data_IF_064052352264
#
_entry.id   IF_064052352264
#
_cell.length_a   1.000
_cell.length_b   1.000
_cell.length_c   1.000
_cell.angle_alpha   90.00
_cell.angle_beta   90.00
_cell.angle_gamma   90.00
#
_symmetry.space_group_name_H-M   'P 1'
#
loop_
_entity.id
_entity.type
_entity.pdbx_description
1 polymer ?
#
# COMPACT_ATOMS: atom_id res chain seq x y z
N UNK A 1 -14.56 -6.95 5.03
CA UNK A 1 -14.75 -6.34 3.27
C UNK A 1 -13.98 -6.59 2.57
N UNK A 2 -13.04 -7.98 2.22
CA UNK A 2 -12.43 -8.15 1.03
C UNK A 2 -13.32 -8.20 -0.15
N UNK A 3 -12.52 -7.74 -0.80
CA UNK A 3 -12.98 -7.48 -2.29
C UNK A 3 -13.65 -6.57 -3.11
N UNK A 4 -14.39 -5.79 -1.91
CA UNK A 4 -15.77 -5.42 -2.11
C UNK A 4 -15.89 -4.40 -3.56
N UNK A 5 -14.81 -3.84 -3.64
CA UNK A 5 -15.22 -2.67 -5.25
C UNK A 5 -13.89 -3.53 -6.10
N UNK A 6 -13.63 -5.04 -5.70
CA UNK A 6 -12.26 -5.30 -6.89
C UNK A 6 -12.66 -5.23 -8.35
N UNK A 7 -12.08 -5.33 -9.38
CA UNK A 7 -12.62 -5.41 -10.62
C UNK A 7 -13.15 -4.06 -11.22
N UNK A 8 -13.57 -3.29 -9.87
CA UNK A 8 -14.39 -1.97 -10.39
C UNK A 8 -13.41 -1.44 -11.70
N UNK A 9 -13.18 -1.22 -12.60
CA UNK A 9 -12.52 -0.74 -13.76
C UNK A 9 -13.15 0.71 -14.52
N UNK A 10 -14.04 0.70 -14.67
CA UNK A 10 -14.78 1.58 -14.83
C UNK A 10 -14.93 3.08 -13.66
N UNK A 11 -14.74 2.53 -12.71
CA UNK A 11 -14.87 3.10 -11.26
C UNK A 11 -14.35 4.56 -11.32
N UNK A 12 -14.66 5.81 -11.43
CA UNK A 12 -14.02 7.11 -11.34
C UNK A 12 -13.97 7.60 -9.81
N UNK A 13 -15.16 7.91 -9.13
CA UNK A 13 -15.34 8.25 -7.78
C UNK A 13 -15.76 7.13 -6.87
N UNK A 14 -15.92 7.11 -6.00
CA UNK A 14 -16.73 6.60 -4.57
C UNK A 14 -17.03 7.68 -3.46
N UNK A 15 -18.41 7.38 -3.27
CA UNK A 15 -18.44 8.21 -1.60
C UNK A 15 -18.63 6.54 -0.43
N UNK A 16 -17.58 7.08 -0.09
CA UNK A 16 -17.49 5.91 1.81
C UNK A 16 -17.71 6.66 3.03
N UNK A 17 -18.89 7.89 2.81
CA UNK A 17 -18.79 8.97 3.86
C UNK A 17 -19.67 7.78 5.00
N UNK A 18 -20.67 6.69 4.71
CA UNK A 18 -21.15 6.17 5.59
C UNK A 18 -21.09 4.96 5.48
N UNK A 19 -19.47 4.37 5.38
CA UNK A 19 -19.10 2.94 5.53
C UNK A 19 -18.46 2.91 7.26
N UNK A 20 -19.17 1.89 8.02
CA UNK A 20 -18.81 1.58 9.41
C UNK A 20 -17.59 0.03 9.26
N UNK A 21 -16.17 0.95 9.43
CA UNK A 21 -15.33 -0.01 9.38
C UNK A 21 -14.85 -0.60 10.38
N UNK A 22 -15.24 -0.18 12.20
CA UNK A 22 -14.72 -0.78 13.43
C UNK A 22 -14.64 -2.03 13.54
N UNK A 23 -15.35 -2.87 12.76
CA UNK A 23 -15.72 -4.44 12.74
C UNK A 23 -14.52 -5.06 11.86
N UNK A 24 -14.30 -4.56 11.21
CA UNK A 24 -13.35 -4.92 9.65
C UNK A 24 -12.41 -5.51 10.10
N UNK A 25 -12.04 -6.74 9.57
CA UNK A 25 -10.83 -7.57 9.87
C UNK A 25 -9.82 -7.61 8.76
N UNK A 26 -10.69 -7.45 7.92
CA UNK A 26 -10.14 -8.36 6.11
C UNK A 26 -10.13 -6.74 5.05
N UNK A 27 -9.67 -6.58 4.76
CA UNK A 27 -9.17 -5.67 3.49
C UNK A 27 -8.65 -5.81 2.29
N UNK A 28 -8.72 -7.03 2.52
CA UNK A 28 -7.74 -7.40 1.10
C UNK A 28 -8.52 -7.14 -0.31
N UNK A 29 -7.70 -6.58 -0.98
CA UNK A 29 -8.02 -6.62 -2.24
C UNK A 29 -9.56 -5.16 -2.75
N UNK A 30 -10.01 -4.63 -1.55
CA UNK A 30 -10.63 -3.29 -1.78
C UNK A 30 -11.01 -2.88 -2.68
N UNK A 31 -9.96 -2.39 -3.16
CA UNK A 31 -9.82 -1.48 -4.44
C UNK A 31 -9.08 -1.98 -5.62
N UNK A 32 -9.22 -3.87 -5.34
CA UNK A 32 -8.14 -3.65 -6.41
C UNK A 32 -8.51 -3.99 -7.72
N UNK A 33 -7.95 -3.80 -9.13
CA UNK A 33 -8.12 -3.34 -10.21
C UNK A 33 -9.23 -2.38 -10.69
N UNK A 34 -9.53 -1.07 -9.01
CA UNK A 34 -10.03 0.04 -9.61
C UNK A 34 -9.39 1.11 -10.77
N UNK A 35 -8.88 0.67 -11.90
CA UNK A 35 -7.80 1.64 -12.98
C UNK A 35 -8.13 3.10 -13.10
N UNK A 36 -9.75 3.14 -12.82
CA UNK A 36 -10.33 4.71 -13.30
C UNK A 36 -10.13 5.53 -12.36
N UNK A 37 -9.91 4.91 -11.28
CA UNK A 37 -10.31 5.08 -9.85
C UNK A 37 -9.25 6.88 -9.91
N UNK A 38 -9.47 7.76 -9.57
CA UNK A 38 -8.91 9.18 -9.70
C UNK A 38 -8.93 9.67 -8.17
N UNK A 39 -9.65 9.54 -7.47
CA UNK A 39 -9.47 9.79 -5.86
C UNK A 39 -10.17 9.26 -4.91
N UNK A 40 -9.79 8.70 -3.82
CA UNK A 40 -10.36 8.32 -2.96
C UNK A 40 -10.39 8.55 -1.52
N UNK A 41 -11.18 9.44 -0.83
CA UNK A 41 -11.40 9.25 0.49
C UNK A 41 -11.70 8.74 1.57
N UNK A 42 -10.44 8.04 2.51
CA UNK A 42 -10.39 6.77 3.34
C UNK A 42 -10.76 7.69 4.88
N UNK A 43 -10.80 8.93 5.21
CA UNK A 43 -10.51 9.81 6.75
C UNK A 43 -11.72 8.74 7.39
N UNK A 44 -12.43 8.21 6.99
CA UNK A 44 -13.60 7.95 8.15
C UNK A 44 -13.55 6.49 8.36
N UNK A 45 -12.36 5.71 7.54
CA UNK A 45 -12.23 4.23 7.92
C UNK A 45 -11.23 3.94 9.22
N UNK A 46 -12.01 3.08 9.79
CA UNK A 46 -11.48 2.66 10.90
C UNK A 46 -10.62 1.15 10.54
N UNK A 47 -9.25 1.10 10.92
CA UNK A 47 -8.39 -0.06 10.46
C UNK A 47 -8.36 -0.44 11.95
N UNK A 48 -8.45 -0.38 12.82
CA UNK A 48 -8.18 -0.65 14.34
C UNK A 48 -8.11 -2.19 14.09
N UNK A 49 -8.64 -2.87 13.92
CA UNK A 49 -8.91 -4.85 13.85
C UNK A 49 -8.10 -5.35 12.31
N UNK A 50 -7.76 -4.15 11.65
CA UNK A 50 -7.32 -4.97 10.43
C UNK A 50 -6.50 -5.92 10.80
N UNK A 51 -6.30 -6.96 10.30
CA UNK A 51 -4.82 -8.12 10.14
C UNK A 51 -4.48 -8.22 8.83
N UNK A 52 -5.41 -8.27 7.62
CA UNK A 52 -4.60 -7.98 5.99
C UNK A 52 -5.60 -6.95 5.62
N UNK A 53 -4.02 -6.65 4.60
CA UNK A 53 -4.46 -5.71 3.52
C UNK A 53 -4.00 -5.64 2.28
N UNK A 54 -3.28 -6.94 1.98
CA UNK A 54 -2.89 -7.47 0.84
C UNK A 54 -3.97 -6.58 -0.49
N UNK A 55 -3.11 -6.68 -1.55
CA UNK A 55 -3.78 -5.99 -2.74
C UNK A 55 -5.31 -4.87 -2.47
N UNK A 56 -4.88 -4.48 -1.55
CA UNK A 56 -5.92 -3.24 -1.60
C UNK A 56 -6.31 -2.51 -2.40
N UNK A 57 -5.25 -1.51 -3.11
CA UNK A 57 -5.15 -0.76 -3.99
C UNK A 57 -4.20 -1.44 -5.00
N UNK A 58 -4.62 -2.57 -5.51
CA UNK A 58 -3.26 -3.24 -6.48
C UNK A 58 -4.13 -2.77 -8.00
N UNK A 59 -3.43 -2.05 -8.51
CA UNK A 59 -3.95 -2.35 -10.10
C UNK A 59 -4.48 -0.47 -9.78
N UNK A 60 -4.65 0.58 -8.98
CA UNK A 60 -5.27 1.77 -9.07
C UNK A 60 -4.35 2.58 -9.68
N UNK A 61 -4.28 2.19 -11.20
CA UNK A 61 -3.26 3.35 -11.72
C UNK A 61 -3.38 4.12 -12.18
N UNK A 62 -5.11 4.83 -12.08
CA UNK A 62 -5.21 6.37 -12.56
C UNK A 62 -5.39 6.71 -11.34
N UNK A 63 -4.97 6.66 -9.52
CA UNK A 63 -5.02 7.20 -8.90
C UNK A 63 -4.22 7.94 -8.34
N UNK A 64 -4.05 9.24 -8.24
CA UNK A 64 -2.85 9.99 -8.52
C UNK A 64 -2.50 10.67 -6.81
N UNK A 65 -3.50 10.65 -5.94
CA UNK A 65 -3.26 10.75 -4.04
C UNK A 65 -3.92 10.09 -3.56
N UNK A 66 -3.41 9.28 -2.66
CA UNK A 66 -3.93 8.99 -1.42
C UNK A 66 -3.58 9.03 -0.13
N UNK A 67 -4.89 9.23 0.85
CA UNK A 67 -4.49 9.42 2.28
C UNK A 67 -4.66 8.57 2.73
N UNK A 68 -3.73 7.71 3.76
CA UNK A 68 -3.74 6.77 4.14
C UNK A 68 -3.38 7.45 6.20
N UNK A 69 -2.77 8.49 6.32
CA UNK A 69 -2.15 8.71 7.90
C UNK A 69 -3.52 8.16 8.95
N UNK A 70 -4.56 8.31 8.57
CA UNK A 70 -5.49 7.44 9.72
C UNK A 70 -5.26 5.86 9.91
N UNK A 71 -4.73 5.42 9.10
CA UNK A 71 -4.52 4.26 8.79
C UNK A 71 -3.53 3.58 10.45
N UNK A 72 -4.20 2.75 10.98
CA UNK A 72 -3.77 2.04 12.25
C UNK A 72 -3.39 0.54 11.78
N UNK A 73 -1.90 0.28 11.48
CA UNK A 73 -1.59 -1.14 11.09
C UNK A 73 -0.70 -1.94 12.29
N UNK A 74 -1.08 -1.61 13.30
CA UNK A 74 -0.68 -2.46 14.96
C UNK A 74 -0.82 -3.98 14.34
N UNK A 75 -2.49 -4.12 13.53
CA UNK A 75 -2.25 -5.63 14.05
C UNK A 75 -2.21 -6.09 12.42
N UNK A 76 -1.85 -5.48 11.46
CA UNK A 76 -1.38 -6.51 10.23
C UNK A 76 -0.84 -6.85 9.95
N UNK A 77 -0.62 -8.09 9.23
CA UNK A 77 0.68 -9.19 8.99
C UNK A 77 0.90 -9.28 8.19
N UNK A 78 -0.05 -8.67 6.68
CA UNK A 78 0.02 -8.69 5.53
C UNK A 78 -0.55 -7.64 4.81
N UNK A 79 1.03 -7.03 4.22
CA UNK A 79 0.55 -5.88 3.17
C UNK A 79 0.87 -5.88 1.57
N UNK A 80 1.38 -7.34 1.00
CA UNK A 80 1.53 -7.90 -0.26
C UNK A 80 0.63 -7.24 -1.74
N UNK A 81 1.43 -6.66 -2.15
CA UNK A 81 0.69 -6.06 -3.13
C UNK A 81 -0.25 -4.83 -3.29
N UNK A 82 -0.21 -3.87 -1.92
CA UNK A 82 -1.05 -3.33 -1.27
C UNK A 82 -1.23 -2.35 -2.23
N UNK A 83 0.45 -1.36 -3.13
CA UNK A 83 0.01 -0.42 -3.95
C UNK A 83 0.85 -0.97 -4.91
N UNK A 84 1.04 -2.21 -5.43
CA UNK A 84 1.20 -2.30 -7.02
C UNK A 84 0.48 -2.38 -8.02
N UNK A 85 1.22 -2.06 -9.17
CA UNK A 85 0.96 -0.90 -10.27
C UNK A 85 0.08 0.41 -9.71
N UNK A 86 -0.19 0.88 -8.84
CA UNK A 86 -0.37 2.40 -8.63
C UNK A 86 0.74 3.40 -9.00
N UNK A 87 0.63 3.09 -10.40
CA UNK A 87 1.46 3.79 -11.29
C UNK A 87 1.35 5.44 -11.74
N UNK A 88 0.32 6.01 -11.02
CA UNK A 88 -0.11 7.52 -11.27
C UNK A 88 0.13 8.40 -9.98
N UNK A 89 0.45 7.52 -8.48
CA UNK A 89 0.96 7.82 -7.26
C UNK A 89 2.11 8.37 -7.31
N UNK A 90 2.21 10.13 -7.08
CA UNK A 90 3.71 10.31 -6.98
C UNK A 90 4.36 10.62 -5.71
N UNK A 91 3.35 10.78 -4.98
CA UNK A 91 3.62 11.12 -3.22
C UNK A 91 3.07 9.94 -2.56
N UNK A 92 3.38 9.37 -1.23
CA UNK A 92 2.94 8.33 -0.53
C UNK A 92 3.36 8.57 1.07
N UNK A 93 3.15 8.87 1.77
CA UNK A 93 3.70 9.09 3.72
C UNK A 93 2.84 7.81 4.22
N UNK A 94 3.59 6.90 4.75
CA UNK A 94 3.36 5.88 5.59
C UNK A 94 4.44 5.70 6.93
N UNK A 95 4.63 6.88 7.10
CA UNK A 95 5.13 7.28 8.46
C UNK A 95 4.31 6.90 9.89
N UNK A 96 3.38 6.41 9.61
CA UNK A 96 2.43 6.07 10.79
C UNK A 96 1.93 4.86 10.79
N UNK A 97 2.63 3.88 9.68
CA UNK A 97 2.30 2.53 9.75
C UNK A 97 3.71 1.85 10.50
N UNK A 98 3.17 1.06 11.61
CA UNK A 98 3.53 0.17 12.04
C UNK A 98 3.62 -0.91 11.28
N UNK A 99 5.12 -1.54 11.24
CA UNK A 99 5.60 -3.27 10.33
C UNK A 99 5.93 -4.32 11.21
N UNK A 100 5.92 -3.79 12.63
CA UNK A 100 6.30 -4.51 13.40
C UNK A 100 5.69 -6.11 13.63
N UNK A 101 4.35 -6.46 13.20
CA UNK A 101 4.00 -7.67 13.42
C UNK A 101 3.78 -7.86 11.90
N UNK A 102 3.93 -7.36 10.75
CA UNK A 102 4.16 -7.41 9.33
C UNK A 102 5.01 -8.82 8.90
N UNK A 103 4.34 -9.90 8.01
CA UNK A 103 5.22 -10.66 7.60
C UNK A 103 5.34 -10.95 6.33
N UNK A 104 4.73 -10.17 5.37
CA UNK A 104 4.31 -10.15 3.61
C UNK A 104 4.41 -8.86 3.75
N UNK A 105 5.37 -8.30 2.67
CA UNK A 105 5.40 -7.05 1.90
C UNK A 105 5.93 -7.67 0.20
N UNK A 106 5.62 -8.42 -0.13
CA UNK A 106 5.90 -8.86 -1.90
C UNK A 106 5.61 -7.96 -2.32
N UNK A 107 5.97 -7.29 -3.34
CA UNK A 107 5.68 -6.34 -4.60
C UNK A 107 4.96 -5.09 -4.11
N UNK A 108 4.75 -5.08 -2.41
CA UNK A 108 4.04 -3.69 -2.18
C UNK A 108 3.77 -2.54 -2.72
N UNK A 109 5.26 -1.97 -3.70
CA UNK A 109 5.01 -1.20 -4.54
C UNK A 109 6.14 -1.13 -5.70
N UNK A 110 5.71 -2.44 -6.17
CA UNK A 110 5.94 -3.31 -7.61
C UNK A 110 5.02 -2.20 -8.44
N UNK A 111 5.67 -1.65 -9.46
CA UNK A 111 5.19 -0.90 -10.78
C UNK A 111 4.36 0.52 -10.60
N UNK A 112 4.99 1.21 -8.95
CA UNK A 112 4.50 2.13 -8.77
C UNK A 112 5.26 3.02 -9.52
N UNK A 113 5.78 3.27 -10.76
CA UNK A 113 6.48 3.99 -11.77
C UNK A 113 6.63 5.43 -11.90
N UNK A 114 5.84 6.48 -10.86
CA UNK A 114 5.55 7.68 -11.02
C UNK A 114 6.34 8.14 -9.46
N UNK A 115 5.95 7.28 -8.86
CA UNK A 115 6.59 7.41 -7.50
C UNK A 115 8.08 8.07 -6.88
N UNK A 116 7.84 9.23 -6.33
CA UNK A 116 8.98 10.16 -6.52
C UNK A 116 9.52 10.36 -4.93
N UNK A 117 8.42 10.66 -4.28
CA UNK A 117 8.18 10.48 -2.90
C UNK A 117 7.88 9.36 -1.78
N UNK A 118 8.33 8.51 -1.45
CA UNK A 118 8.10 7.65 -0.55
C UNK A 118 8.86 8.04 0.82
N UNK A 119 7.85 7.81 1.93
CA UNK A 119 8.27 7.70 3.39
C UNK A 119 7.93 6.68 4.38
N UNK A 120 8.72 6.05 4.16
CA UNK A 120 8.88 4.55 4.89
C UNK A 120 9.63 4.47 6.50
N UNK A 121 10.12 5.51 6.68
CA UNK A 121 11.24 5.67 8.08
C UNK A 121 10.42 4.90 9.32
N UNK A 122 9.59 4.57 9.17
CA UNK A 122 9.01 4.03 10.93
C UNK A 122 8.88 2.16 9.73
N UNK A 123 9.63 1.91 8.92
CA UNK A 123 9.18 0.35 9.00
C UNK A 123 10.42 -0.41 9.55
N UNK A 124 10.05 -1.67 10.06
CA UNK A 124 10.53 -2.11 10.51
C UNK A 124 10.89 -3.19 9.69
N UNK A 125 11.60 -3.97 9.05
CA UNK A 125 11.84 -5.13 8.69
C UNK A 125 12.36 -6.59 8.88
N UNK A 126 12.55 -6.46 10.47
CA UNK A 126 13.12 -7.54 11.40
C UNK A 126 12.35 -8.53 10.84
N UNK A 127 11.28 -8.61 11.20
CA UNK A 127 10.26 -9.87 10.97
C UNK A 127 9.53 -10.24 9.20
N UNK A 128 9.96 -9.59 8.77
CA UNK A 128 9.77 -9.66 7.55
C UNK A 128 10.03 -10.72 6.34
N UNK A 129 9.14 -11.67 6.20
CA UNK A 129 9.38 -12.97 5.46
C UNK A 129 10.04 -12.82 3.90
N UNK A 130 8.91 -12.45 3.36
CA UNK A 130 8.42 -11.85 1.95
C UNK A 130 8.73 -10.43 1.25
N UNK A 131 9.93 -9.90 0.88
CA UNK A 131 10.09 -8.57 0.25
C UNK A 131 10.45 -8.50 -1.23
N UNK A 132 10.38 -9.78 -1.60
CA UNK A 132 10.66 -9.74 -3.12
C UNK A 132 10.08 -8.98 -4.26
N UNK A 133 11.08 -7.92 -4.91
CA UNK A 133 10.25 -7.55 -5.91
C UNK A 133 9.46 -6.29 -4.87
N UNK A 134 9.45 -5.70 -4.25
CA UNK A 134 9.25 -4.53 -3.46
C UNK A 134 9.11 -3.47 -4.34
N UNK A 135 10.04 -3.02 -4.60
CA UNK A 135 10.28 -1.76 -5.00
C UNK A 135 10.71 -2.30 -6.75
N UNK A 136 10.44 -3.54 -7.79
CA UNK A 136 10.48 -3.36 -8.81
C UNK A 136 9.94 -2.65 -9.84
N UNK A 137 10.41 -1.87 -10.87
CA UNK A 137 9.51 -1.16 -11.71
C UNK A 137 9.44 0.39 -11.05
N UNK A 138 9.76 0.30 -10.03
CA UNK A 138 10.06 2.22 -9.94
C UNK A 138 11.12 2.54 -10.29
N UNK A 139 11.09 3.85 -9.98
CA UNK A 139 12.50 4.21 -10.59
C UNK A 139 13.63 4.35 -10.27
N UNK A 140 14.66 4.22 -10.64
CA UNK A 140 16.68 4.44 -10.28
C UNK A 140 16.73 5.55 -9.02
N UNK A 141 16.13 6.67 -9.27
CA UNK A 141 15.95 7.65 -8.43
C UNK A 141 15.47 7.30 -7.08
N UNK A 142 14.05 6.84 -6.95
CA UNK A 142 13.18 6.13 -5.72
C UNK A 142 14.53 5.10 -5.27
N UNK A 143 14.93 3.87 -5.72
CA UNK A 143 15.20 2.62 -5.30
C UNK A 143 16.88 3.13 -4.80
N UNK A 144 17.40 4.11 -5.39
CA UNK A 144 18.88 4.23 -4.68
C UNK A 144 18.51 5.31 -3.51
N UNK A 145 17.12 6.12 -3.13
CA UNK A 145 17.09 7.00 -2.26
C UNK A 145 16.58 6.04 -1.04
N UNK A 146 15.73 5.19 -1.52
CA UNK A 146 14.87 4.19 -0.06
C UNK A 146 16.83 3.06 0.07
N UNK A 147 17.38 2.42 -0.98
CA UNK A 147 18.41 1.88 -0.56
C UNK A 147 19.60 3.08 0.69
N UNK A 148 19.83 4.32 0.27
CA UNK A 148 20.11 4.90 1.07
C UNK A 148 19.71 5.19 2.82
N UNK A 149 18.41 5.14 3.03
CA UNK A 149 18.11 6.05 3.92
C UNK A 149 17.35 4.42 4.82
N UNK A 150 17.49 3.06 4.29
CA UNK A 150 16.98 1.94 5.04
C UNK A 150 17.99 0.55 4.83
N UNK A 151 19.32 1.10 5.95
CA UNK A 151 20.67 0.12 5.49
C UNK A 151 19.96 -1.38 5.80
N UNK A 152 18.47 -1.79 7.05
CA UNK A 152 18.61 -2.61 6.96
C UNK A 152 17.80 -3.28 5.99
N UNK A 153 17.18 -2.39 4.83
CA UNK A 153 16.60 -3.31 3.91
C UNK A 153 18.09 -3.88 2.73
N UNK A 154 18.81 -4.59 2.85
CA UNK A 154 20.05 -5.06 2.14
C UNK A 154 19.30 -6.29 1.08
N UNK A 155 18.35 -6.25 1.37
CA UNK A 155 18.19 -7.84 0.54
C UNK A 155 17.58 -7.50 -0.82
N UNK A 156 18.92 -8.22 -1.90
CA UNK A 156 18.75 -7.07 -3.01
C UNK A 156 17.05 -7.70 -4.00
N UNK A 157 16.59 -8.52 -3.54
CA UNK A 157 15.62 -9.09 -3.40
C UNK A 157 14.16 -8.21 -3.69
N UNK A 158 14.66 -7.05 -3.06
CA UNK A 158 13.66 -6.37 -2.89
C UNK A 158 13.66 -5.04 -4.02
N UNK A 159 14.40 -4.76 -4.86
CA UNK A 159 14.82 -4.12 -5.71
C UNK A 159 14.73 -4.59 -7.25
N UNK A 160 14.79 -6.35 -7.08
CA UNK A 160 14.52 -6.78 -8.19
C UNK A 160 13.50 -7.42 -8.96
#
# INVERSE_FOLDING_TARGET
MSEMFSCCSSLIKINLGNFKTNKVTNLRGMFSGCSSLIELNLNNFNTNNVTNMSHMFNYCSSLKELNVSNFNTNNVTNMSYMFCKCSSIKKLNLVNFNTNNVKDMLCMFEGCSSLDELNINSFNFDNIKYVKGMFWGCSKKLKNKIKNQNKELKNQEAFD
#
